data_IF_144864272791
#
_entry.id   IF_144864272791
#
_cell.length_a   1.000
_cell.length_b   1.000
_cell.length_c   1.000
_cell.angle_alpha   90.00
_cell.angle_beta   90.00
_cell.angle_gamma   90.00
#
_symmetry.space_group_name_H-M   'P 1'
#
loop_
_entity.id
_entity.type
_entity.pdbx_description
1 polymer ?
#
# COMPACT_ATOMS: atom_id res chain seq x y z
N UNK A 1 12.81 -11.67 11.80
CA UNK A 1 13.20 -10.09 12.02
C UNK A 1 12.50 -9.18 11.26
N UNK A 2 12.09 -7.94 12.35
CA UNK A 2 11.59 -6.99 11.33
C UNK A 2 11.35 -6.43 10.63
N UNK A 3 10.63 -6.60 9.52
CA UNK A 3 11.44 -5.68 8.22
C UNK A 3 10.90 -4.36 8.23
N UNK A 4 11.92 -3.59 7.35
CA UNK A 4 11.78 -1.96 7.18
C UNK A 4 10.23 -1.64 6.88
N UNK A 5 9.48 -2.29 6.61
CA UNK A 5 8.28 -2.10 6.36
C UNK A 5 7.71 -1.77 7.51
N UNK A 6 7.83 -2.95 8.02
CA UNK A 6 6.81 -3.19 9.09
C UNK A 6 7.24 -2.55 10.48
N UNK A 7 9.22 -1.96 10.56
CA UNK A 7 9.54 -0.34 11.44
C UNK A 7 8.80 1.04 11.21
N UNK A 8 8.63 1.10 9.52
CA UNK A 8 8.26 2.29 9.10
C UNK A 8 6.45 2.18 9.71
N UNK A 9 5.70 1.55 9.72
CA UNK A 9 4.50 1.55 9.99
C UNK A 9 4.53 1.55 11.35
N UNK A 10 5.57 1.60 12.55
CA UNK A 10 5.45 2.13 14.07
C UNK A 10 5.10 3.57 14.17
N UNK A 11 5.74 4.20 13.12
CA UNK A 11 5.80 5.90 12.87
C UNK A 11 5.08 6.80 12.20
N UNK A 12 4.38 5.97 11.05
CA UNK A 12 3.78 6.17 9.71
C UNK A 12 2.61 5.35 9.33
N UNK A 13 1.48 6.35 9.16
CA UNK A 13 0.51 5.44 8.26
C UNK A 13 0.80 5.22 6.57
N UNK A 14 1.07 3.98 6.61
CA UNK A 14 1.56 3.48 5.08
C UNK A 14 0.27 3.11 4.22
N UNK A 15 0.04 3.56 3.15
CA UNK A 15 -1.30 3.25 2.06
C UNK A 15 -0.69 2.53 0.66
N UNK A 16 -1.67 2.21 -0.06
CA UNK A 16 -0.46 1.86 -1.21
C UNK A 16 -1.27 2.38 -2.21
N UNK A 17 0.16 2.81 -3.22
CA UNK A 17 -0.33 3.46 -4.28
C UNK A 17 -0.69 2.76 -5.58
N UNK A 18 -1.87 2.20 -5.97
CA UNK A 18 -1.65 1.50 -6.88
C UNK A 18 -3.64 1.21 -7.54
N UNK A 19 -3.72 1.12 -8.54
CA UNK A 19 -5.26 0.78 -9.32
C UNK A 19 -5.42 -0.75 -9.01
N UNK A 20 -4.39 -1.56 -8.93
CA UNK A 20 -4.38 -2.94 -9.39
C UNK A 20 -5.18 -3.43 -7.88
N UNK A 21 -6.31 -4.02 -8.08
CA UNK A 21 -6.99 -4.89 -7.21
C UNK A 21 -6.25 -6.65 -6.81
N UNK A 22 -5.57 -7.21 -7.56
CA UNK A 22 -4.54 -7.87 -7.21
C UNK A 22 -3.55 -7.95 -6.23
N UNK A 23 -3.39 -6.88 -6.69
CA UNK A 23 -2.23 -6.39 -5.61
C UNK A 23 -2.29 -6.14 -4.28
N UNK A 24 -3.54 -5.26 -4.25
CA UNK A 24 -4.60 -4.57 -2.90
C UNK A 24 -4.66 -6.26 -2.30
N UNK A 25 -5.43 -7.32 -2.77
CA UNK A 25 -5.89 -8.37 -2.16
C UNK A 25 -4.40 -9.13 -1.44
N UNK A 26 -3.63 -8.98 -2.39
CA UNK A 26 -2.40 -9.85 -1.52
C UNK A 26 -2.11 -9.35 -0.42
N UNK A 27 -1.25 -7.69 -0.68
CA UNK A 27 -0.96 -6.71 0.24
C UNK A 27 -2.13 -6.70 2.06
N UNK A 28 -3.16 -6.65 1.24
CA UNK A 28 -4.31 -6.16 2.24
C UNK A 28 -3.80 -4.34 2.93
N UNK A 29 -3.30 -3.53 2.63
CA UNK A 29 -3.07 -2.22 3.05
C UNK A 29 -4.34 -1.71 3.93
N UNK A 30 -4.42 -0.78 4.34
CA UNK A 30 -5.38 -0.13 5.56
C UNK A 30 -5.94 0.77 4.37
N UNK A 31 -5.29 1.51 3.75
CA UNK A 31 -6.09 2.07 2.91
C UNK A 31 -5.38 2.39 1.10
N UNK A 32 -5.71 2.66 0.44
CA UNK A 32 -5.06 2.90 -1.33
C UNK A 32 -5.33 4.18 -1.63
N UNK A 33 -4.27 4.47 -2.66
CA UNK A 33 -4.92 5.45 -3.46
C UNK A 33 -4.57 5.42 -4.50
N UNK A 34 -5.25 6.00 -5.44
CA UNK A 34 -5.51 5.89 -7.18
C UNK A 34 -4.99 7.60 -7.74
N UNK A 35 -4.56 7.58 -8.63
CA UNK A 35 -4.69 8.65 -9.99
C UNK A 35 -5.26 8.20 -11.34
N UNK A 36 -5.48 8.94 -12.07
CA UNK A 36 -5.91 9.09 -13.60
C UNK A 36 -4.72 8.06 -14.10
N UNK A 37 -3.43 8.50 -14.31
CA UNK A 37 -2.41 7.71 -14.40
C UNK A 37 -2.29 5.97 -14.14
N UNK A 38 -2.53 5.59 -12.71
CA UNK A 38 -2.85 4.28 -12.13
C UNK A 38 -3.81 3.28 -12.84
N UNK A 39 -4.72 4.40 -13.31
CA UNK A 39 -6.25 3.01 -14.74
C UNK A 39 -5.92 3.16 -15.52
N UNK A 40 -5.34 4.33 -15.87
CA UNK A 40 -5.23 4.03 -17.95
C UNK A 40 -3.71 3.52 -18.64
#
# INVERSE_FOLDING_TARGET
>A
MTSKLEQLKQFTTVVADTGDFSTLAKLKPQDATTNPSLLL
#
